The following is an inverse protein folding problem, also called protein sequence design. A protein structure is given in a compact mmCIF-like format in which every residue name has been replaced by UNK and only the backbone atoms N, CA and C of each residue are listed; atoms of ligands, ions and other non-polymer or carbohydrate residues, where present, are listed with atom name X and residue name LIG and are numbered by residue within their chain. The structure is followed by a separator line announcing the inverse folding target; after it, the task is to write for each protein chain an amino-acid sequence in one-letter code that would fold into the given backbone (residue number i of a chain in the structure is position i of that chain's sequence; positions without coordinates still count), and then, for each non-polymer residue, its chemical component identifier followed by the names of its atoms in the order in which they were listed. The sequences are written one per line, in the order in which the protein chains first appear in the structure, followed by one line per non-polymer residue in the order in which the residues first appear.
data_IF_489065124641
#
_entry.id   IF_489065124641
#
_cell.length_a   1.000
_cell.length_b   1.000
_cell.length_c   1.000
_cell.angle_alpha   90.00
_cell.angle_beta   90.00
_cell.angle_gamma   90.00
#
_symmetry.space_group_name_H-M   'P 1'
#
loop_
_entity.id
_entity.type
_entity.pdbx_description
1 polymer ?
#
# COMPACT_ATOMS: atom_id res chain seq x y z
N UNK A 1 -1.93 1.76 5.06
CA UNK A 1 -1.77 1.07 3.56
C UNK A 1 -0.07 1.56 2.74
N UNK A 2 0.03 0.67 2.02
CA UNK A 2 1.35 0.90 1.07
C UNK A 2 0.83 2.01 -0.20
N UNK A 3 0.56 2.88 -0.08
CA UNK A 3 0.50 3.95 -1.12
C UNK A 3 1.49 3.77 -2.23
N UNK A 4 3.19 3.55 -2.02
CA UNK A 4 3.44 3.88 -2.95
C UNK A 4 4.47 2.59 -3.16
N UNK A 5 3.99 1.30 -3.10
CA UNK A 5 4.02 0.19 -3.51
C UNK A 5 5.04 -0.30 -2.89
N UNK A 6 5.80 0.19 -1.54
CA UNK A 6 6.75 -0.64 -0.61
C UNK A 6 7.09 0.19 0.47
N UNK A 7 7.23 -0.63 1.43
CA UNK A 7 7.00 0.47 2.82
C UNK A 7 8.42 -0.31 4.03
N UNK A 8 9.20 0.67 4.44
CA UNK A 8 10.31 -0.01 5.41
C UNK A 8 10.00 0.13 6.66
N UNK A 9 10.71 -0.99 6.97
CA UNK A 9 10.12 -1.27 9.16
C UNK A 9 11.23 -1.49 9.92
N UNK A 10 11.17 -1.62 10.66
CA UNK A 10 12.09 -2.02 11.89
C UNK A 10 13.95 -1.43 11.53
N UNK A 11 13.85 0.15 10.94
CA UNK A 11 14.98 0.53 10.58
C UNK A 11 15.47 0.27 9.26
N UNK A 12 14.71 -0.03 8.53
CA UNK A 12 14.65 -0.57 7.25
C UNK A 12 15.32 -1.89 7.37
N UNK A 13 14.87 -2.64 8.45
CA UNK A 13 15.70 -4.05 8.51
C UNK A 13 14.17 -4.95 7.88
N UNK A 14 12.78 -4.48 7.63
CA UNK A 14 12.13 -5.32 6.67
C UNK A 14 11.63 -4.32 5.43
N UNK A 15 11.55 -5.19 4.18
CA UNK A 15 11.06 -3.73 3.52
C UNK A 15 9.79 -4.77 3.22
N UNK A 16 8.41 -4.78 3.00
CA UNK A 16 7.07 -5.02 2.09
C UNK A 16 7.52 -4.77 0.45
N UNK A 17 7.02 -5.27 0.07
CA UNK A 17 6.79 -4.98 -1.59
C UNK A 17 5.93 -5.42 -1.78
N UNK A 18 4.82 -4.27 -2.67
CA UNK A 18 3.58 -4.85 -3.08
C UNK A 18 3.17 -4.54 -4.93
N UNK A 19 3.47 -5.08 -5.56
CA UNK A 19 3.62 -5.09 -6.90
C UNK A 19 2.26 -5.19 -7.89
N UNK A 20 1.18 -4.66 -7.39
CA UNK A 20 -0.28 -4.57 -8.31
C UNK A 20 -0.48 -2.72 -8.04
N UNK A 21 -0.32 -2.17 -9.13
CA UNK A 21 -0.80 -0.64 -8.98
C UNK A 21 -2.30 -1.06 -9.19
N UNK A 22 -2.85 -0.10 -8.28
CA UNK A 22 -4.23 0.07 -8.27
C UNK A 22 -4.83 -1.34 -7.99
N UNK A 23 -5.03 -2.19 -6.61
CA UNK A 23 -4.87 -3.08 -6.01
C UNK A 23 -6.68 -3.18 -5.87
N UNK A 24 -7.01 -4.42 -6.96
CA UNK A 24 -8.43 -4.43 -6.99
C UNK A 24 -9.06 -2.99 -7.75
N UNK A 25 -8.36 -2.11 -8.29
CA UNK A 25 -9.14 -1.33 -8.58
C UNK A 25 -9.75 -0.07 -7.43
N UNK A 26 -9.54 -0.67 -6.11
CA UNK A 26 -10.18 -0.03 -4.73
C UNK A 26 -9.18 0.96 -3.84
N UNK A 27 -8.09 0.63 -4.45
CA UNK A 27 -6.67 1.59 -3.39
C UNK A 27 -6.11 1.87 -4.52
N UNK A 28 -5.73 3.39 -4.18
CA UNK A 28 -5.03 4.52 -5.46
C UNK A 28 -3.22 4.02 -4.76
N UNK A 29 -2.93 2.84 -4.73
CA UNK A 29 -1.58 2.25 -4.60
C UNK A 29 -0.68 2.11 -6.17
N UNK A 30 0.36 2.92 -5.67
CA UNK A 30 1.31 1.87 -6.84
C UNK A 30 1.99 0.71 -6.68
N UNK A 31 2.31 0.29 -7.60
CA UNK A 31 3.16 -1.21 -7.49
C UNK A 31 4.35 -0.15 -7.65
N UNK A 32 5.21 -1.67 -6.76
CA UNK A 32 6.91 -1.50 -6.93
C UNK A 32 7.47 -2.82 -7.16
N UNK A 33 8.72 -2.63 -7.33
CA UNK A 33 9.35 -4.12 -7.26
C UNK A 33 11.05 -3.82 -6.47
N UNK A 34 11.54 -5.06 -6.17
CA UNK A 34 13.01 -4.53 -5.84
C UNK A 34 14.09 -4.96 -6.76
N UNK A 35 14.94 -4.33 -6.81
CA UNK A 35 16.25 -4.28 -7.57
C UNK A 35 17.46 -4.64 -7.00
N UNK A 36 17.85 -5.96 -6.68
CA UNK A 36 19.25 -6.28 -6.69
C UNK A 36 20.17 -6.87 -7.41
N UNK A 37 21.36 -5.90 -7.34
CA UNK A 37 22.89 -5.88 -8.38
C UNK A 37 23.58 -7.03 -7.73
N UNK A 38 24.03 -8.02 -8.90
CA UNK A 38 25.31 -8.68 -8.21
C UNK A 38 26.12 -8.16 -7.79
N UNK A 39 26.50 -7.18 -6.96
CA UNK A 39 27.27 -6.16 -5.91
C UNK A 39 26.48 -5.79 -4.43
N UNK A 40 25.45 -6.72 -4.59
CA UNK A 40 24.60 -6.57 -3.27
C UNK A 40 23.68 -5.50 -2.85
N UNK A 41 23.94 -4.10 -4.21
CA UNK A 41 23.57 -3.01 -4.39
C UNK A 41 21.66 -2.91 -4.36
N UNK A 42 21.09 -2.22 -3.44
CA UNK A 42 19.55 -2.11 -3.72
C UNK A 42 18.52 -1.30 -4.18
N UNK A 43 17.78 -1.16 -5.18
CA UNK A 43 17.02 -0.20 -5.65
C UNK A 43 15.65 -0.99 -5.39
N UNK A 44 14.67 -0.05 -5.15
CA UNK A 44 13.17 -0.15 -5.44
C UNK A 44 13.04 1.05 -6.49
N UNK A 45 12.18 0.16 -7.29
CA UNK A 45 11.91 0.51 -8.72
C UNK A 45 10.18 1.21 -8.45
N UNK A 46 9.30 1.95 -8.74
CA UNK A 46 8.05 2.10 -8.48
C UNK A 46 7.23 2.24 -10.24
N UNK A 47 6.11 1.75 -10.09
CA UNK A 47 5.81 1.03 -11.45
C UNK A 47 4.59 2.46 -11.44
N UNK A 48 4.82 2.60 -13.27
CA UNK A 48 3.46 3.78 -13.37
C UNK A 48 2.39 3.18 -13.79
N UNK A 49 0.93 4.34 -12.90
CA UNK A 49 -0.15 3.66 -13.36
C UNK A 49 -0.47 3.88 -14.39
N UNK A 50 -1.05 3.59 -15.48
CA UNK A 50 -1.57 3.42 -16.88
C UNK A 50 -3.08 3.68 -16.81
N UNK A 51 -4.15 4.13 -15.83
CA UNK A 51 -5.48 4.18 -16.14
C UNK A 51 -6.17 4.86 -14.65
N UNK A 52 -6.98 5.47 -15.02
CA UNK A 52 -8.13 5.86 -13.76
C UNK A 52 -8.39 4.92 -12.57
N UNK A 53 -9.01 4.95 -11.86
CA UNK A 53 -9.54 4.18 -11.00
C UNK A 53 -11.25 4.25 -11.21
N UNK A 54 -11.37 2.68 -12.36
CA UNK A 54 -12.98 2.78 -12.59
C UNK A 54 -13.83 2.43 -11.07
N UNK A 55 -14.96 3.04 -10.99
CA UNK A 55 -16.11 3.10 -10.36
C UNK A 55 -16.75 1.56 -10.12
N UNK A 56 -16.54 0.96 -10.83
CA UNK A 56 -17.14 -0.45 -10.92
C UNK A 56 -17.20 -1.56 -9.63
N UNK A 57 -18.15 -1.42 -8.43
CA UNK A 57 -18.07 -2.31 -7.64
C UNK A 57 -18.00 -3.74 -7.88
N UNK A 58 -16.66 -4.11 -7.36
CA UNK A 58 -16.63 -5.75 -7.37
C UNK A 58 -16.74 -6.31 -6.30
N UNK A 59 -17.64 -7.59 -6.62
CA UNK A 59 -18.19 -8.20 -5.15
C UNK A 59 -17.21 -9.02 -4.34
N UNK A 60 -17.91 -8.62 -3.25
CA UNK A 60 -16.54 -9.08 -2.24
C UNK A 60 -15.66 -10.24 -1.84
N UNK A 61 -16.09 -11.48 -2.61
CA UNK A 61 -16.54 -13.10 -2.20
C UNK A 61 -14.74 -13.50 -2.60
N UNK A 62 -14.24 -12.72 -3.87
CA UNK A 62 -13.04 -13.74 -4.49
C UNK A 62 -12.04 -13.43 -4.37
N UNK A 63 -11.43 -12.97 -2.98
CA UNK A 63 -9.97 -13.05 -2.80
C UNK A 63 -9.34 -13.21 -1.06
N UNK A 64 -8.67 -14.45 -1.18
CA UNK A 64 -8.39 -14.46 -0.27
C UNK A 64 -7.49 -13.52 0.55
N UNK A 65 -6.53 -12.96 -0.22
CA UNK A 65 -5.41 -12.23 0.27
C UNK A 65 -6.33 -10.64 0.75
N UNK A 66 -7.04 -10.67 0.81
CA UNK A 66 -7.62 -9.35 1.13
C UNK A 66 -7.86 -9.25 2.62
N UNK A 67 -7.20 -8.61 3.53
CA UNK A 67 -7.44 -8.07 5.08
C UNK A 67 -8.50 -7.94 5.35
N UNK A 68 -9.50 -9.06 6.38
CA UNK A 68 -10.72 -9.05 6.71
C UNK A 68 -10.90 -7.69 7.73
N UNK A 69 -10.23 -7.33 8.37
CA UNK A 69 -10.30 -6.60 9.15
C UNK A 69 -9.90 -5.14 9.08
N UNK A 70 -10.24 -4.11 9.82
CA UNK A 70 -9.70 -2.98 9.99
C UNK A 70 -8.20 -3.05 9.67
N UNK A 71 -7.15 -2.62 9.03
CA UNK A 71 -5.82 -2.83 8.94
C UNK A 71 -5.73 -1.68 10.05
N UNK A 72 -4.43 -2.03 10.94
CA UNK A 72 -4.03 -1.28 12.27
C UNK A 72 -3.72 0.34 11.48
N UNK A 73 -3.09 0.51 10.36
CA UNK A 73 -2.83 1.72 9.50
C UNK A 73 -4.06 2.56 9.33
N UNK A 74 -5.84 2.04 8.98
CA UNK A 74 -6.75 2.84 8.85
C UNK A 74 -6.93 3.79 10.28
N UNK A 75 -6.75 2.62 11.26
CA UNK A 75 -7.02 2.58 12.79
C UNK A 75 -6.16 4.23 12.99
N UNK A 76 -4.91 3.94 12.83
CA UNK A 76 -3.52 5.43 13.22
C UNK A 76 -4.48 6.37 12.10
N UNK A 77 -4.88 6.51 11.39
CA UNK A 77 -5.30 7.83 10.44
C UNK A 77 -6.60 8.29 10.90
N UNK A 78 -7.17 7.57 11.56
CA UNK A 78 -8.89 8.05 12.14
C UNK A 78 -8.51 8.18 13.74
N UNK A 79 -7.87 7.76 14.22
CA UNK A 79 -6.75 8.50 15.57
C UNK A 79 -6.27 9.60 15.41
N UNK A 80 -5.15 9.84 14.33
CA UNK A 80 -4.27 10.89 13.69
C UNK A 80 -5.43 11.90 13.29
N UNK A 81 -6.41 11.36 12.86
CA UNK A 81 -7.70 12.56 12.53
C UNK A 81 -8.44 13.00 13.47
N UNK A 82 -8.66 11.78 14.32
CA UNK A 82 -9.49 12.23 15.97
C UNK A 82 -8.76 13.52 17.29
N UNK A 83 -7.36 13.13 17.03
CA UNK A 83 -6.91 13.86 17.62
C UNK A 83 -6.07 15.51 17.25
N UNK A 84 -6.69 15.56 16.14
CA UNK A 84 -6.70 16.89 15.86
C UNK A 84 -8.02 17.79 15.60
N UNK A 85 -9.15 16.55 15.62
CA UNK A 85 -10.19 17.63 15.88
C UNK A 85 -10.23 18.10 17.05
N UNK A 86 -10.27 17.39 18.32
CA UNK A 86 -9.88 17.63 19.59
C UNK A 86 -9.13 18.97 20.55
N UNK A 87 -8.40 19.50 19.49
CA UNK A 87 -7.29 20.82 19.81
C UNK A 87 -8.01 22.06 19.13
N UNK A 88 -9.04 21.96 18.31
CA UNK A 88 -9.62 23.23 18.34
C UNK A 88 -11.13 23.65 18.97
#
# INVERSE_FOLDING_TARGET
MMLNGFKFFADRKLCTIFSAPKYMDEVDNSGAFLRVSATGKMSIVKMIKHSKISTQKKSQGDEITRFPGTSEYAALADINAASKFSME
#
